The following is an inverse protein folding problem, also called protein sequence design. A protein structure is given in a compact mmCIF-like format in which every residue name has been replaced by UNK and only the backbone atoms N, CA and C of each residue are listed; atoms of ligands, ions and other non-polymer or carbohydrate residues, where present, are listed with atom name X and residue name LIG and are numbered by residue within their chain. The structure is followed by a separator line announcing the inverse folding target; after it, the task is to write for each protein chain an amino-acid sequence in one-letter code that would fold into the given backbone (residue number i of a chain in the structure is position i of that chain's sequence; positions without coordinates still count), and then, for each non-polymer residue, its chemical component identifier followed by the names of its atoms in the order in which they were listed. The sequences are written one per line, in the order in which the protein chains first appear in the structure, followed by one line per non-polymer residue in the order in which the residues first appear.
data_IF_999579120949
#
_entry.id   IF_999579120949
#
_cell.length_a   1.000
_cell.length_b   1.000
_cell.length_c   1.000
_cell.angle_alpha   90.00
_cell.angle_beta   90.00
_cell.angle_gamma   90.00
#
_symmetry.space_group_name_H-M   'P 1'
#
loop_
_entity.id
_entity.type
_entity.pdbx_description
1 polymer ?
#
# COMPACT_ATOMS: atom_id res chain seq x y z
N UNK A 1 -16.55 -2.92 -20.62
CA UNK A 1 -16.02 -1.96 -19.39
C UNK A 1 -16.18 -0.79 -20.08
N UNK A 2 -17.27 -0.59 -19.17
CA UNK A 2 -18.25 0.79 -19.48
C UNK A 2 -17.78 1.82 -18.60
N UNK A 3 -17.64 3.58 -19.83
CA UNK A 3 -17.21 4.81 -19.31
C UNK A 3 -17.28 5.56 -17.98
N UNK A 4 -18.90 5.05 -17.28
CA UNK A 4 -19.38 5.33 -16.43
C UNK A 4 -18.16 4.85 -15.09
N UNK A 5 -17.63 3.27 -15.14
CA UNK A 5 -16.62 2.84 -14.64
C UNK A 5 -15.25 3.21 -14.01
N UNK A 6 -14.58 4.48 -15.54
CA UNK A 6 -13.50 5.36 -15.71
C UNK A 6 -14.07 6.56 -15.07
N UNK A 7 -15.17 7.16 -14.65
CA UNK A 7 -15.25 8.06 -14.73
C UNK A 7 -15.54 8.09 -12.49
N UNK A 8 -15.78 7.27 -12.27
CA UNK A 8 -15.84 6.91 -10.61
C UNK A 8 -14.10 6.41 -10.14
N UNK A 9 -13.78 5.79 -10.77
CA UNK A 9 -12.12 5.78 -10.91
C UNK A 9 -11.24 7.32 -10.64
N UNK A 10 -11.52 7.69 -11.62
CA UNK A 10 -11.07 9.00 -11.81
C UNK A 10 -11.40 9.88 -10.63
N UNK A 11 -12.63 9.99 -9.87
CA UNK A 11 -12.99 10.62 -8.77
C UNK A 11 -12.15 10.47 -7.72
N UNK A 12 -12.02 8.98 -7.00
CA UNK A 12 -11.49 8.26 -6.52
C UNK A 12 -10.00 8.75 -6.66
N UNK A 13 -9.11 9.01 -7.55
CA UNK A 13 -7.66 9.35 -7.69
C UNK A 13 -7.41 10.63 -7.37
N UNK A 14 -8.47 11.56 -8.26
CA UNK A 14 -8.42 13.36 -7.47
C UNK A 14 -8.04 13.66 -6.21
N UNK A 15 -9.23 12.67 -5.47
CA UNK A 15 -8.94 12.68 -3.46
C UNK A 15 -7.82 12.51 -3.84
N UNK A 16 -6.85 11.41 -3.78
CA UNK A 16 -5.60 10.92 -4.00
C UNK A 16 -4.84 11.69 -3.74
N UNK A 17 -4.54 12.39 -5.15
CA UNK A 17 -3.97 13.44 -5.96
C UNK A 17 -4.03 14.81 -5.08
N UNK A 18 -5.13 15.13 -4.67
CA UNK A 18 -5.64 15.98 -3.48
C UNK A 18 -4.91 16.05 -2.30
N UNK A 19 -5.05 14.97 -1.91
CA UNK A 19 -4.35 14.55 -0.05
C UNK A 19 -3.04 14.18 -0.48
N UNK A 20 -2.28 14.28 -1.57
CA UNK A 20 -0.57 14.31 -1.74
C UNK A 20 -0.48 16.04 -2.34
N UNK A 21 -1.30 16.45 -2.46
CA UNK A 21 -1.19 17.93 -2.52
C UNK A 21 -0.48 18.08 -4.08
N UNK A 22 -0.88 17.33 -4.82
CA UNK A 22 -0.56 17.14 -6.49
C UNK A 22 -1.58 17.17 -7.86
N UNK A 23 -1.21 17.30 -8.87
CA UNK A 23 -2.02 17.48 -9.80
C UNK A 23 -2.35 15.67 -10.13
N UNK A 24 -4.09 15.70 -10.41
CA UNK A 24 -4.51 14.54 -10.67
C UNK A 24 -3.10 13.57 -12.19
N UNK A 25 -2.86 14.87 -13.13
CA UNK A 25 -2.01 13.98 -13.79
C UNK A 25 -0.33 14.12 -13.69
N UNK A 26 0.00 14.21 -12.42
CA UNK A 26 1.45 13.87 -11.91
C UNK A 26 0.64 12.83 -11.14
N UNK A 27 -0.18 12.40 -10.56
CA UNK A 27 -0.19 11.36 -10.03
C UNK A 27 -0.42 10.46 -10.16
N UNK A 28 -1.26 10.27 -11.52
CA UNK A 28 -1.13 9.04 -12.76
C UNK A 28 -0.05 8.83 -13.14
N UNK A 29 0.50 9.75 -13.74
CA UNK A 29 1.79 9.49 -14.00
C UNK A 29 3.13 9.04 -12.62
N UNK A 30 3.45 9.47 -11.41
CA UNK A 30 4.12 8.55 -10.39
C UNK A 30 3.66 7.60 -10.17
N UNK A 31 2.50 6.91 -10.16
CA UNK A 31 1.16 5.47 -10.13
C UNK A 31 1.80 4.64 -11.05
N UNK A 32 1.85 5.35 -12.62
CA UNK A 32 2.81 4.65 -13.00
C UNK A 32 3.85 3.88 -13.43
N UNK A 33 5.07 5.20 -12.76
CA UNK A 33 6.15 4.57 -12.50
C UNK A 33 6.56 3.35 -11.41
N UNK A 34 5.30 3.63 -10.24
CA UNK A 34 5.39 3.28 -9.40
C UNK A 34 5.12 1.36 -9.16
N UNK A 35 4.30 1.28 -10.74
CA UNK A 35 3.83 0.26 -10.87
C UNK A 35 4.82 -0.83 -11.67
N UNK A 36 5.61 0.65 -12.27
CA UNK A 36 7.03 -0.43 -13.08
C UNK A 36 7.92 -0.79 -11.51
N UNK A 37 8.14 0.27 -11.00
CA UNK A 37 8.84 -0.28 -9.75
C UNK A 37 7.88 -1.54 -8.49
N UNK A 38 7.10 -1.51 -8.75
CA UNK A 38 6.67 -2.89 -7.94
C UNK A 38 6.93 -3.98 -8.16
N UNK A 39 7.08 -3.71 -9.56
CA UNK A 39 7.31 -5.60 -10.56
C UNK A 39 8.73 -5.74 -9.91
N UNK A 40 9.36 -4.67 -9.29
CA UNK A 40 10.85 -5.24 -8.77
C UNK A 40 10.46 -6.00 -7.79
N UNK A 41 11.19 -7.37 -7.25
CA UNK A 41 11.09 -8.03 -6.06
C UNK A 41 11.10 -6.76 -4.89
N UNK A 42 9.91 -7.01 -4.09
CA UNK A 42 10.04 -6.23 -2.89
C UNK A 42 11.22 -6.74 -2.24
N UNK A 43 12.18 -5.26 -1.85
CA UNK A 43 13.20 -5.30 -0.96
C UNK A 43 13.83 -6.86 -0.01
N UNK A 44 14.33 -7.09 0.12
CA UNK A 44 14.37 -8.57 1.11
C UNK A 44 14.21 -8.00 2.63
N UNK A 45 12.90 -8.58 3.08
CA UNK A 45 12.46 -8.37 4.45
C UNK A 45 13.89 -8.12 5.25
N UNK A 46 13.70 -6.96 5.89
CA UNK A 46 14.97 -6.82 6.58
C UNK A 46 14.38 -7.69 8.00
N UNK A 47 16.08 -8.76 8.10
CA UNK A 47 15.67 -10.44 8.93
C UNK A 47 15.31 -9.63 10.43
N UNK A 48 15.61 -8.97 10.88
CA UNK A 48 15.43 -7.65 12.17
C UNK A 48 13.93 -7.37 12.40
N UNK A 49 13.71 -7.04 11.25
CA UNK A 49 11.91 -6.41 11.21
C UNK A 49 11.03 -7.50 11.46
N UNK A 50 11.46 -8.76 10.61
CA UNK A 50 11.02 -9.96 10.43
C UNK A 50 10.72 -11.04 11.90
N UNK A 51 12.24 -10.81 12.28
CA UNK A 51 12.41 -11.34 14.06
C UNK A 51 11.37 -10.67 14.74
N UNK A 52 11.30 -9.40 15.36
CA UNK A 52 10.82 -8.68 16.17
C UNK A 52 9.43 -8.80 16.16
N UNK A 53 8.59 -9.17 14.72
CA UNK A 53 7.12 -9.15 14.09
C UNK A 53 6.64 -10.29 15.11
N UNK A 54 7.44 -11.62 14.67
CA UNK A 54 7.24 -13.00 14.71
C UNK A 54 7.39 -13.23 16.60
N UNK A 55 8.22 -12.41 17.33
CA UNK A 55 8.41 -12.16 19.05
C UNK A 55 7.11 -11.77 19.89
N UNK A 56 6.62 -10.74 19.00
CA UNK A 56 5.62 -9.77 19.24
C UNK A 56 4.76 -10.61 19.16
N UNK A 57 4.21 -11.16 17.57
CA UNK A 57 2.91 -12.45 17.65
C UNK A 57 3.01 -13.29 18.91
N UNK A 58 3.93 -13.60 19.35
CA UNK A 58 3.98 -14.94 20.01
C UNK A 58 3.69 -14.57 21.51
N UNK A 59 3.89 -13.11 21.60
CA UNK A 59 3.68 -12.63 22.74
C UNK A 59 1.94 -12.30 23.30
N UNK A 60 1.59 -11.74 22.27
CA UNK A 60 -0.08 -11.41 22.18
C UNK A 60 -0.67 -12.38 21.86
N UNK A 61 -0.07 -13.94 21.03
CA UNK A 61 -1.04 -14.88 21.21
C UNK A 61 -1.04 -15.33 22.92
N UNK A 62 -0.13 -15.67 23.52
CA UNK A 62 0.11 -16.20 24.71
C UNK A 62 -0.89 -14.46 25.87
N UNK A 63 -0.72 -13.99 25.66
CA UNK A 63 -1.91 -13.25 26.38
C UNK A 63 -3.36 -13.13 26.19
N UNK A 64 -3.84 -13.81 25.06
CA UNK A 64 -4.75 -13.70 24.53
C UNK A 64 -5.10 -15.46 24.88
N UNK A 65 -4.22 -16.32 25.49
CA UNK A 65 -4.52 -17.81 25.86
C UNK A 65 -5.25 -17.33 27.10
N UNK A 66 -6.96 -17.51 27.93
CA UNK A 66 -7.24 -18.01 29.08
C UNK A 66 -6.48 -19.21 29.40
N UNK A 67 -5.86 -19.30 30.40
CA UNK A 67 -5.34 -20.16 31.42
C UNK A 67 -6.37 -21.74 31.39
#
# INVERSE_FOLDING_TARGET
MSNQDKQGKQAYEARRAAKAGMSLDHWLARKADARKIASAPAAQPNPVLTQVRSVWRRLLDRAHRPL
#
